data_IF_422216779055
#
_entry.id   IF_422216779055
#
_cell.length_a   1.000
_cell.length_b   1.000
_cell.length_c   1.000
_cell.angle_alpha   90.00
_cell.angle_beta   90.00
_cell.angle_gamma   90.00
#
_symmetry.space_group_name_H-M   'P 1'
#
loop_
_entity.id
_entity.type
_entity.pdbx_description
1 polymer ?
#
# COMPACT_ATOMS: atom_id res chain seq x y z
N UNK A 1 -4.10 1.50 5.72
CA UNK A 1 -4.85 2.76 5.78
C UNK A 1 -5.89 3.04 4.49
N UNK A 2 -6.62 4.20 3.89
CA UNK A 2 -7.06 4.16 3.00
C UNK A 2 -6.83 4.44 1.76
N UNK A 3 -6.61 3.72 1.05
CA UNK A 3 -6.23 3.85 -0.75
C UNK A 3 -6.86 4.85 -1.17
N UNK A 4 -8.18 5.48 -0.95
CA UNK A 4 -8.83 6.36 -1.25
C UNK A 4 -8.15 7.94 -0.64
N UNK A 5 -7.09 7.70 0.52
CA UNK A 5 -6.68 8.56 0.91
C UNK A 5 -5.89 9.45 -0.34
N UNK A 6 -4.59 8.31 -0.72
CA UNK A 6 -3.90 8.27 -1.67
C UNK A 6 -3.84 8.60 -2.78
N UNK A 7 -4.94 7.98 -3.61
CA UNK A 7 -5.70 8.86 -4.56
C UNK A 7 -5.71 10.46 -4.59
N UNK A 8 -6.42 10.63 -3.69
CA UNK A 8 -6.79 11.91 -3.10
C UNK A 8 -5.85 13.53 -2.95
N UNK A 9 -4.60 12.31 -2.44
CA UNK A 9 -3.14 13.09 -2.08
C UNK A 9 -2.73 13.90 -3.41
N UNK A 10 -3.24 13.21 -4.61
CA UNK A 10 -2.63 12.96 -6.17
C UNK A 10 -3.36 14.37 -6.61
N UNK A 11 -5.19 14.68 -6.33
CA UNK A 11 -5.96 15.41 -7.46
C UNK A 11 -5.55 16.96 -6.43
N UNK A 12 -4.94 16.75 -5.69
CA UNK A 12 -4.32 17.99 -4.53
C UNK A 12 -3.78 19.25 -5.93
N UNK A 13 -3.56 19.29 -6.52
CA UNK A 13 -2.91 20.33 -7.54
C UNK A 13 -4.27 21.04 -7.96
N UNK A 14 -5.67 20.37 -7.95
CA UNK A 14 -6.65 21.24 -8.64
C UNK A 14 -7.64 21.75 -7.77
N UNK A 15 -7.92 22.80 -7.54
CA UNK A 15 -9.27 23.65 -7.31
C UNK A 15 -9.59 24.33 -5.64
N UNK A 16 -9.62 25.32 -4.99
CA UNK A 16 -9.63 25.86 -3.95
C UNK A 16 -11.59 25.89 -3.30
N UNK A 17 -11.79 25.23 -2.71
CA UNK A 17 -12.88 25.93 -1.65
C UNK A 17 -13.26 24.15 -0.80
N UNK A 18 -14.29 23.83 -2.06
CA UNK A 18 -14.78 22.46 -1.27
C UNK A 18 -13.23 21.07 -0.70
N UNK A 19 -12.40 21.13 -1.63
CA UNK A 19 -11.54 20.69 -0.78
C UNK A 19 -11.00 20.43 0.91
N UNK A 20 -10.86 21.46 1.32
CA UNK A 20 -10.40 21.98 2.59
C UNK A 20 -11.00 21.57 3.32
N UNK A 21 -12.38 21.60 3.36
CA UNK A 21 -13.54 20.54 4.14
C UNK A 21 -13.14 19.14 4.01
N UNK A 22 -13.19 18.04 3.00
CA UNK A 22 -12.28 17.21 2.80
C UNK A 22 -11.25 16.38 3.29
N UNK A 23 -10.40 17.55 2.76
CA UNK A 23 -8.90 17.42 3.81
C UNK A 23 -9.05 17.64 5.26
N UNK A 24 -9.30 18.24 5.68
CA UNK A 24 -9.63 18.49 7.57
C UNK A 24 -10.59 17.08 7.97
N UNK A 25 -11.63 16.77 7.15
CA UNK A 25 -12.35 15.35 7.66
C UNK A 25 -11.16 14.57 7.60
N UNK A 26 -10.44 14.45 6.31
CA UNK A 26 -9.53 12.81 6.07
C UNK A 26 -8.68 13.03 7.34
N UNK A 27 -7.71 13.99 7.58
CA UNK A 27 -6.80 14.76 8.26
C UNK A 27 -7.36 13.84 10.00
N UNK A 28 -8.27 14.56 10.43
CA UNK A 28 -9.17 14.51 11.47
C UNK A 28 -9.54 13.23 11.54
N UNK A 29 -9.85 12.28 10.92
CA UNK A 29 -10.27 11.02 10.56
C UNK A 29 -8.75 10.03 10.66
N UNK A 30 -7.82 10.54 9.78
CA UNK A 30 -6.03 10.13 10.60
C UNK A 30 -6.05 10.22 11.43
N UNK A 31 -6.20 11.29 12.04
CA UNK A 31 -5.22 11.85 13.16
C UNK A 31 -6.18 10.56 14.48
N UNK A 32 -7.48 10.43 14.15
CA UNK A 32 -8.31 9.95 15.45
C UNK A 32 -8.45 8.80 15.06
N UNK A 33 -8.06 7.55 14.08
CA UNK A 33 -7.95 6.43 13.93
C UNK A 33 -6.89 6.11 14.50
N UNK A 34 -7.27 4.85 15.51
CA UNK A 34 -6.53 4.02 16.56
C UNK A 34 -5.59 2.83 15.32
N UNK A 35 -4.04 2.89 15.50
CA UNK A 35 -3.41 2.40 14.55
C UNK A 35 -3.66 0.95 14.96
N UNK A 36 -4.20 -0.47 14.51
CA UNK A 36 -4.19 -1.50 14.82
C UNK A 36 -3.11 -2.41 13.90
N UNK A 37 -2.85 -3.65 15.16
CA UNK A 37 -1.72 -4.60 14.30
C UNK A 37 -2.31 -5.62 13.94
N UNK A 38 -1.89 -6.15 12.84
CA UNK A 38 -1.80 -7.29 12.21
C UNK A 38 -0.80 -8.08 11.96
N UNK A 39 -0.41 -9.26 11.86
CA UNK A 39 0.52 -10.19 11.42
C UNK A 39 0.16 -10.36 10.04
N UNK A 40 1.52 -10.65 9.47
CA UNK A 40 1.67 -10.81 7.72
C UNK A 40 2.39 -12.02 7.39
N UNK A 41 2.19 -13.12 7.04
CA UNK A 41 2.99 -14.12 6.67
C UNK A 41 3.01 -13.79 5.04
N UNK A 42 4.44 -13.45 4.52
CA UNK A 42 4.11 -13.66 3.00
C UNK A 42 5.85 -14.32 2.68
N UNK A 43 5.30 -14.65 1.09
CA UNK A 43 6.45 -15.88 0.35
C UNK A 43 6.43 -14.94 -1.14
N UNK A 44 7.71 -15.46 -1.39
CA UNK A 44 8.13 -15.09 -3.22
C UNK A 44 8.71 -16.63 -3.93
N UNK A 45 8.03 -16.45 -4.72
CA UNK A 45 8.78 -17.57 -5.61
C UNK A 45 9.11 -19.24 -5.01
N UNK A 46 7.84 -19.42 -4.23
CA UNK A 46 8.37 -20.75 -3.12
C UNK A 46 9.51 -20.84 -2.41
N UNK A 47 9.86 -19.54 -1.82
CA UNK A 47 10.94 -19.45 -0.83
C UNK A 47 10.21 -19.55 0.55
N UNK A 48 11.15 -19.75 1.80
CA UNK A 48 10.95 -19.91 2.91
C UNK A 48 9.86 -18.33 3.02
N UNK A 49 8.76 -18.47 4.13
CA UNK A 49 7.52 -17.29 4.64
C UNK A 49 8.50 -16.53 5.33
N UNK A 50 8.46 -15.51 4.66
CA UNK A 50 8.67 -14.30 5.90
C UNK A 50 7.20 -14.20 6.49
N UNK A 51 7.74 -13.81 8.12
CA UNK A 51 6.29 -13.52 8.96
C UNK A 51 6.89 -12.08 9.76
N UNK A 52 6.12 -10.96 9.46
CA UNK A 52 6.20 -9.93 10.33
C UNK A 52 4.50 -10.31 11.31
N UNK A 53 5.23 -10.13 12.50
CA UNK A 53 4.49 -9.92 13.86
C UNK A 53 3.47 -8.67 13.90
N UNK A 54 4.07 -7.72 13.48
CA UNK A 54 3.18 -6.61 14.27
C UNK A 54 3.54 -5.19 13.12
N UNK A 55 2.51 -5.36 12.14
CA UNK A 55 2.43 -4.49 10.96
C UNK A 55 0.70 -3.56 11.49
N UNK A 56 1.10 -2.24 11.74
CA UNK A 56 0.17 -1.39 11.87
C UNK A 56 -0.65 -0.59 10.38
N UNK A 57 0.27 -1.27 9.24
CA UNK A 57 -0.83 -1.07 7.90
C UNK A 57 0.05 -1.82 6.77
N UNK A 58 -0.39 -2.62 5.78
CA UNK A 58 0.34 -2.92 4.61
C UNK A 58 -0.47 -2.69 3.63
N UNK A 59 0.93 -2.25 2.34
CA UNK A 59 0.17 -2.10 0.85
C UNK A 59 0.39 -3.73 0.45
N UNK A 60 -0.17 -3.79 -0.37
CA UNK A 60 -0.11 -4.74 -1.91
C UNK A 60 0.02 -3.69 -2.92
N UNK A 61 1.06 -3.63 -3.97
CA UNK A 61 1.23 -2.33 -4.87
C UNK A 61 1.56 -3.76 -6.18
N UNK A 62 1.22 -3.40 -7.38
CA UNK A 62 1.47 -3.52 -8.31
C UNK A 62 1.19 -2.43 -9.61
N UNK A 63 0.98 -1.44 -9.78
CA UNK A 63 1.32 -0.27 -10.50
C UNK A 63 2.50 0.44 -10.27
N UNK A 64 3.39 0.54 -11.14
CA UNK A 64 4.63 1.40 -11.01
C UNK A 64 4.43 3.18 -11.17
N UNK A 65 2.76 3.32 -11.29
CA UNK A 65 2.50 4.54 -11.54
C UNK A 65 0.87 5.09 -11.07
N UNK A 66 0.84 5.90 -9.96
CA UNK A 66 -0.17 6.28 -9.06
C UNK A 66 -0.71 7.45 -9.89
N UNK A 67 -0.25 8.11 -10.93
CA UNK A 67 -0.66 9.45 -11.87
C UNK A 67 0.46 10.64 -10.84
N UNK A 68 0.28 11.58 -11.70
CA UNK A 68 0.52 12.94 -11.15
C UNK A 68 1.93 12.94 -10.30
N UNK A 69 1.99 13.68 -8.64
CA UNK A 69 3.28 14.19 -8.75
C UNK A 69 3.89 12.89 -7.57
N UNK A 70 3.05 11.55 -6.98
CA UNK A 70 3.03 10.92 -6.77
C UNK A 70 3.51 10.06 -7.27
N UNK A 71 5.03 9.77 -7.87
CA UNK A 71 5.82 8.18 -8.92
C UNK A 71 5.53 7.25 -8.72
N UNK A 72 6.02 7.23 -6.81
CA UNK A 72 6.63 5.57 -6.98
C UNK A 72 6.10 5.80 -5.35
N UNK A 73 4.87 5.56 -4.93
CA UNK A 73 4.49 4.73 -3.68
C UNK A 73 5.01 3.79 -3.50
N UNK A 74 5.38 2.74 -4.00
CA UNK A 74 6.01 1.22 -4.25
C UNK A 74 7.26 1.41 -4.80
N UNK A 75 8.42 1.90 -4.75
CA UNK A 75 9.56 1.64 -5.86
C UNK A 75 9.90 0.28 -6.26
N UNK A 76 9.89 -0.13 -7.50
CA UNK A 76 10.26 -1.53 -7.53
C UNK A 76 8.88 -2.40 -8.29
N UNK A 77 7.18 -1.87 -7.85
CA UNK A 77 6.37 -2.32 -8.18
C UNK A 77 6.25 -2.29 -10.14
N UNK A 78 5.76 -3.19 -10.90
CA UNK A 78 5.48 -3.26 -12.05
C UNK A 78 4.62 -4.46 -12.38
N UNK A 79 3.70 -4.03 -13.21
CA UNK A 79 2.77 -5.00 -13.43
C UNK A 79 3.45 -6.35 -14.33
N UNK A 80 4.20 -6.23 -15.21
CA UNK A 80 5.17 -7.33 -15.54
C UNK A 80 5.60 -8.53 -14.96
N UNK A 81 5.75 -7.45 -13.46
CA UNK A 81 6.26 -9.00 -12.66
C UNK A 81 5.06 -9.82 -11.92
N UNK A 82 5.72 -11.42 -12.14
CA UNK A 82 4.52 -12.40 -11.46
C UNK A 82 4.40 -11.93 -10.13
N UNK A 83 5.20 -11.01 -9.21
CA UNK A 83 4.93 -10.80 -7.69
C UNK A 83 4.32 -9.70 -7.60
N UNK A 84 3.82 -8.78 -6.34
CA UNK A 84 3.57 -7.88 -5.63
C UNK A 84 4.56 -7.21 -5.27
N UNK A 85 4.57 -5.77 -5.16
CA UNK A 85 5.21 -5.29 -3.91
C UNK A 85 4.75 -4.89 -2.79
N UNK A 86 5.10 -5.36 -1.70
CA UNK A 86 4.70 -5.13 -0.34
C UNK A 86 5.21 -3.80 0.48
N UNK A 87 4.32 -2.95 0.80
CA UNK A 87 5.14 -1.75 1.82
C UNK A 87 4.33 -2.42 2.91
N UNK A 88 5.47 -2.55 3.89
CA UNK A 88 5.59 -3.43 5.79
C UNK A 88 5.50 -1.84 6.36
N UNK A 89 4.17 -1.21 6.88
CA UNK A 89 4.61 -0.61 8.00
C UNK A 89 4.47 -1.41 9.43
N UNK A 90 5.80 -1.49 9.90
CA UNK A 90 5.65 -1.81 11.64
C UNK A 90 5.85 -0.28 12.05
N UNK A 91 5.55 0.40 11.86
CA UNK A 91 5.30 1.51 12.58
C UNK A 91 3.78 2.36 12.90
N UNK A 92 3.20 2.23 14.55
CA UNK A 92 1.78 3.60 14.46
C UNK A 92 2.46 5.04 14.11
N UNK A 93 3.77 5.23 13.76
CA UNK A 93 3.94 6.69 14.13
C UNK A 93 3.77 7.12 12.75
N UNK A 94 2.23 7.85 12.64
CA UNK A 94 2.13 8.61 11.41
C UNK A 94 2.92 9.68 10.80
N UNK A 95 3.56 10.44 12.06
CA UNK A 95 5.12 11.04 10.99
C UNK A 95 6.13 10.11 9.74
N UNK A 96 5.76 8.96 10.44
CA UNK A 96 6.80 8.02 9.45
C UNK A 96 5.75 8.03 8.43
N UNK A 97 4.64 7.99 8.22
CA UNK A 97 4.18 7.42 6.97
C UNK A 97 3.90 8.60 6.08
N UNK A 98 3.87 9.80 6.40
CA UNK A 98 4.03 11.12 6.00
C UNK A 98 5.33 11.23 4.90
N UNK A 99 6.43 10.99 6.08
CA UNK A 99 7.76 11.15 5.49
C UNK A 99 7.87 10.50 4.49
N UNK A 100 6.86 8.86 4.52
CA UNK A 100 7.69 8.09 3.23
C UNK A 100 6.76 8.44 1.71
N UNK A 101 5.51 9.05 1.89
CA UNK A 101 4.93 9.69 0.94
C UNK A 101 5.85 11.11 0.27
N UNK A 102 5.95 12.09 1.15
CA UNK A 102 7.09 12.95 0.61
C UNK A 102 8.45 12.69 0.27
N UNK A 103 8.88 11.71 0.58
CA UNK A 103 10.09 10.93 0.07
C UNK A 103 10.09 10.27 -1.06
N UNK A 104 8.79 9.79 -1.56
CA UNK A 104 8.15 9.13 -2.73
C UNK A 104 8.06 10.31 -3.67
N UNK A 105 7.70 11.56 -3.42
CA UNK A 105 6.91 12.34 -4.59
C UNK A 105 8.43 13.64 -4.63
N UNK A 106 9.51 13.83 -3.72
CA UNK A 106 10.75 14.35 -3.70
C UNK A 106 11.82 13.36 -4.70
N UNK A 107 11.25 12.09 -4.83
CA UNK A 107 12.31 11.47 -5.86
C UNK A 107 13.81 10.51 -4.66
N UNK A 108 13.21 10.57 -3.16
CA UNK A 108 14.46 10.32 -2.17
C UNK A 108 14.18 8.39 -2.04
N UNK A 109 15.56 7.82 -2.78
CA UNK A 109 15.35 6.67 -2.22
C UNK A 109 15.81 6.10 -1.56
N UNK A 110 16.24 7.17 -0.37
CA UNK A 110 16.42 6.84 1.42
C UNK A 110 15.35 6.24 1.94
N UNK A 111 15.18 4.65 2.57
CA UNK A 111 14.64 3.92 3.68
C UNK A 111 13.95 4.84 4.39
N UNK A 112 12.45 4.65 5.21
CA UNK A 112 12.15 5.14 5.91
C UNK A 112 12.12 4.36 7.14
N UNK A 113 12.49 5.01 8.73
CA UNK A 113 12.35 3.44 9.73
C UNK A 113 11.15 3.16 9.86
N UNK A 114 11.17 2.01 10.10
CA UNK A 114 9.74 1.19 10.36
C UNK A 114 8.90 1.14 8.83
N UNK A 115 9.00 1.14 8.17
CA UNK A 115 9.09 1.25 6.65
C UNK A 115 9.74 0.33 5.62
N UNK A 116 9.58 -1.01 5.59
CA UNK A 116 9.47 -2.09 4.75
C UNK A 116 9.18 -2.34 3.30
N UNK A 117 10.24 -2.76 2.48
CA UNK A 117 9.87 -2.93 1.25
C UNK A 117 10.01 -4.78 0.55
N UNK A 118 8.96 -5.22 0.40
CA UNK A 118 9.26 -6.53 0.17
C UNK A 118 9.07 -7.16 -1.27
N UNK A 119 9.12 -8.20 -1.80
CA UNK A 119 8.18 -8.79 -2.55
C UNK A 119 7.39 -10.36 -1.98
N UNK A 120 6.65 -10.02 -2.73
CA UNK A 120 5.49 -11.49 -2.58
C UNK A 120 4.89 -11.79 -4.08
N UNK A 121 4.36 -13.02 -4.16
CA UNK A 121 3.00 -13.65 -4.55
C UNK A 121 2.19 -14.24 -3.83
N UNK A 122 2.21 -14.19 -2.67
CA UNK A 122 1.41 -15.13 -1.62
C UNK A 122 1.88 -14.04 -0.11
N UNK A 123 0.57 -13.34 0.09
CA UNK A 123 0.35 -13.18 1.66
C UNK A 123 -1.13 -13.39 2.25
N UNK A 124 -0.44 -13.38 3.50
CA UNK A 124 -1.66 -14.33 4.70
C UNK A 124 -1.59 -13.07 5.58
N UNK A 125 -2.93 -12.69 6.26
CA UNK A 125 -3.15 -11.66 7.29
C UNK A 125 -4.04 -11.90 7.84
N UNK A 126 -3.54 -12.06 9.21
CA UNK A 126 -4.24 -12.64 10.30
C UNK A 126 -4.33 -11.67 12.09
N UNK A 127 -5.57 -11.86 12.29
CA UNK A 127 -4.91 -10.84 13.91
C UNK A 127 -4.05 -11.46 14.56
N UNK A 128 -3.54 -10.69 15.45
CA UNK A 128 -2.55 -10.28 16.28
C UNK A 128 -2.93 -11.52 17.10
N UNK A 129 -2.56 -12.75 17.77
CA UNK A 129 -3.14 -13.93 18.79
C UNK A 129 -2.83 -13.44 19.90
N UNK A 130 -4.23 -13.47 20.61
CA UNK A 130 -4.41 -13.07 22.01
C UNK A 130 -5.38 -11.53 22.18
N UNK A 131 -5.08 -10.88 21.22
CA UNK A 131 -5.81 -9.36 20.66
C UNK A 131 -6.83 -9.82 20.61
N UNK A 132 -8.47 -9.10 21.23
CA UNK A 132 -9.56 -9.48 20.27
C UNK A 132 -9.46 -8.99 19.00
N UNK A 133 -9.92 -10.03 18.15
CA UNK A 133 -10.25 -9.49 16.73
C UNK A 133 -10.58 -8.00 16.35
N UNK A 134 -10.16 -7.09 16.35
CA UNK A 134 -10.56 -5.52 16.13
C UNK A 134 -10.90 -6.10 14.77
N UNK A 135 -11.74 -5.14 14.37
CA UNK A 135 -12.28 -4.71 12.85
C UNK A 135 -10.98 -4.45 11.98
N UNK A 136 -10.23 -4.89 11.58
CA UNK A 136 -9.15 -4.67 10.68
C UNK A 136 -9.48 -4.24 9.25
N UNK A 137 -10.13 -3.78 8.84
CA UNK A 137 -10.40 -3.72 7.35
C UNK A 137 -9.80 -3.68 5.67
N UNK A 138 -9.59 -4.50 5.31
CA UNK A 138 -9.09 -5.05 4.02
C UNK A 138 -9.80 -4.09 2.38
N UNK A 139 -8.70 -3.89 1.97
CA UNK A 139 -9.96 -2.85 1.00
C UNK A 139 -8.84 -3.05 -0.29
N UNK A 140 -9.98 -2.77 -1.78
CA UNK A 140 -9.05 -3.11 -2.94
C UNK A 140 -9.35 -2.04 -3.82
N UNK A 141 -8.38 -1.47 -4.64
CA UNK A 141 -8.64 -0.42 -5.28
C UNK A 141 -9.72 0.56 -4.64
N UNK A 142 -9.57 1.24 -3.46
CA UNK A 142 -10.67 2.36 -2.92
C UNK A 142 -12.23 1.78 -2.10
N UNK A 143 -12.29 0.36 -2.95
CA UNK A 143 -13.60 -0.15 -2.19
C UNK A 143 -13.11 -1.12 -0.95
N UNK A 144 -13.94 -1.42 -0.23
CA UNK A 144 -14.09 -2.59 0.95
C UNK A 144 -13.86 -3.51 1.02
N UNK A 145 -13.14 -4.58 0.56
CA UNK A 145 -13.87 -6.12 0.60
C UNK A 145 -14.27 -6.66 1.77
N UNK A 146 -13.53 -6.48 2.86
CA UNK A 146 -13.85 -7.21 3.93
C UNK A 146 -12.98 -6.76 5.41
N UNK A 147 -12.48 -7.79 6.15
CA UNK A 147 -11.68 -7.76 7.05
C UNK A 147 -10.75 -9.22 7.41
N UNK A 148 -9.72 -9.01 8.22
CA UNK A 148 -9.07 -9.86 8.97
C UNK A 148 -9.87 -10.99 9.28
N UNK A 149 -9.47 -12.25 8.81
CA UNK A 149 -8.24 -12.52 8.14
C UNK A 149 -8.37 -12.41 6.51
N UNK A 150 -7.19 -12.55 5.39
CA UNK A 150 -7.10 -12.78 4.45
C UNK A 150 -6.13 -13.53 4.15
N UNK A 151 -6.08 -13.91 2.98
CA UNK A 151 -5.60 -13.84 1.89
C UNK A 151 -5.48 -13.47 0.33
N UNK A 152 -4.03 -12.92 0.03
CA UNK A 152 -3.99 -12.71 -1.30
C UNK A 152 -2.72 -13.55 -2.10
N UNK A 153 -3.30 -13.59 -3.13
CA UNK A 153 -2.58 -14.62 -4.28
C UNK A 153 -2.39 -13.63 -5.77
N UNK A 154 -1.05 -13.94 -6.08
CA UNK A 154 -1.01 -13.91 -7.69
C UNK A 154 -0.90 -14.73 -8.25
N UNK A 155 -1.96 -14.18 -9.14
CA UNK A 155 -2.32 -15.04 -10.90
C UNK A 155 -1.92 -14.57 -12.03
N UNK A 156 -0.70 -15.03 -12.25
CA UNK A 156 0.30 -14.65 -13.37
C UNK A 156 -0.75 -14.53 -14.73
N UNK A 157 -0.45 -13.90 -15.38
CA UNK A 157 -1.44 -13.40 -16.94
C UNK A 157 -2.52 -13.67 -16.75
N UNK A 158 -3.18 -13.17 -15.28
CA UNK A 158 -4.65 -13.65 -15.51
C UNK A 158 -5.75 -13.01 -16.45
N UNK A 159 -4.88 -11.12 -17.10
CA UNK A 159 -5.83 -10.63 -17.89
C UNK A 159 -4.76 -10.09 -19.04
N UNK A 160 -5.58 -10.06 -20.47
CA UNK A 160 -4.47 -9.75 -21.40
C UNK A 160 -5.06 -8.03 -21.68
N UNK A 161 -3.85 -7.45 -21.68
CA UNK A 161 -3.94 -6.03 -21.78
C UNK A 161 -3.44 -5.33 -23.03
N UNK A 162 -4.36 -4.51 -23.82
CA UNK A 162 -3.14 -3.67 -24.90
C UNK A 162 -2.57 -2.69 -24.26
N UNK A 163 -0.97 -2.45 -24.42
CA UNK A 163 -0.15 -1.50 -23.91
C UNK A 163 0.09 -0.93 -25.55
N UNK A 164 0.55 0.32 -25.22
CA UNK A 164 1.15 1.15 -26.25
C UNK A 164 2.06 0.81 -26.59
N UNK A 165 2.69 0.87 -28.04
CA UNK A 165 4.07 0.21 -27.86
C UNK A 165 5.30 1.37 -27.69
N UNK A 166 4.93 2.73 -27.64
CA UNK A 166 5.66 3.88 -27.66
C UNK A 166 6.03 4.30 -25.93
N UNK A 167 5.47 3.53 -25.09
CA UNK A 167 6.14 3.75 -23.33
C UNK A 167 6.75 2.35 -23.01
N UNK A 168 8.21 2.64 -22.46
CA UNK A 168 9.15 1.51 -22.54
C UNK A 168 8.92 0.73 -21.24
N UNK A 169 8.19 1.72 -20.22
CA UNK A 169 8.48 0.89 -18.82
C UNK A 169 7.29 -0.15 -18.80
N UNK A 170 6.31 -1.43 -19.42
CA UNK A 170 5.87 -2.48 -19.50
C UNK A 170 6.61 -3.89 -20.13
N UNK A 171 7.91 -3.50 -20.66
CA UNK A 171 8.52 -4.70 -21.26
C UNK A 171 9.62 -4.45 -21.35
N UNK A 172 10.63 -4.74 -19.97
CA UNK A 172 12.03 -5.36 -20.27
C UNK A 172 11.89 -6.02 -18.56
#
# INVERSE_FOLDING_TARGET
MDAHLFYNLNRLIKDRMGMLAYYSKATHLWLSHRMRYFEAEFSSNGGAPLCEKRLSEMLAVRINYFGGVLRELAPGASLARNDMRLVLCRTGNRAMYLAYVFRGILGMSSGVPGIVLAYADQVICRNVPGEKPEKIYVEADGELLGRLPMKLSMVPDALSVLVPTNRPTLGK
#
